data_IF_341765013122
#
_entry.id   IF_341765013122
#
_cell.length_a   1.000
_cell.length_b   1.000
_cell.length_c   1.000
_cell.angle_alpha   90.00
_cell.angle_beta   90.00
_cell.angle_gamma   90.00
#
_symmetry.space_group_name_H-M   'P 1'
#
loop_
_entity.id
_entity.type
_entity.pdbx_description
1 polymer ?
#
# COMPACT_ATOMS: atom_id res chain seq x y z
N UNK A 1 4.24 6.47 -15.79
CA UNK A 1 3.59 5.58 -14.52
C UNK A 1 4.07 4.12 -15.17
N UNK A 2 4.46 3.40 -15.52
CA UNK A 2 4.79 2.03 -16.20
C UNK A 2 4.45 1.51 -18.06
N UNK A 3 5.12 0.97 -18.53
CA UNK A 3 5.02 0.63 -19.58
C UNK A 3 3.29 0.18 -19.78
N UNK A 4 2.27 0.80 -21.03
CA UNK A 4 1.14 -0.19 -21.38
C UNK A 4 0.63 -1.37 -20.99
N UNK A 5 1.47 -2.15 -20.83
CA UNK A 5 1.20 -3.89 -20.96
C UNK A 5 1.31 -4.50 -19.82
N UNK A 6 2.27 -3.66 -18.94
CA UNK A 6 2.41 -4.12 -17.54
C UNK A 6 1.81 -3.40 -16.69
N UNK A 7 1.23 -2.30 -16.64
CA UNK A 7 -0.18 -1.71 -16.20
C UNK A 7 -1.35 -2.36 -16.19
N UNK A 8 -1.54 -3.10 -17.77
CA UNK A 8 -2.71 -3.59 -18.10
C UNK A 8 -2.73 -4.93 -17.29
N UNK A 9 -1.79 -5.87 -17.27
CA UNK A 9 -1.68 -7.38 -16.47
C UNK A 9 -1.79 -6.85 -15.27
N UNK A 10 -1.26 -5.69 -14.51
CA UNK A 10 -1.71 -5.55 -13.24
C UNK A 10 -2.96 -5.10 -12.77
N UNK A 11 -3.32 -4.19 -13.68
CA UNK A 11 -4.86 -3.96 -13.75
C UNK A 11 -5.82 -4.97 -13.20
N UNK A 12 -5.60 -6.14 -14.44
CA UNK A 12 -6.37 -7.58 -14.36
C UNK A 12 -6.45 -8.30 -13.13
N UNK A 13 -5.11 -8.16 -12.60
CA UNK A 13 -4.69 -9.05 -11.38
C UNK A 13 -5.23 -8.27 -10.23
N UNK A 14 -5.69 -6.70 -10.33
CA UNK A 14 -5.91 -5.95 -9.14
C UNK A 14 -7.12 -6.33 -9.32
N UNK A 15 -8.25 -6.39 -10.12
CA UNK A 15 -9.49 -6.51 -10.48
C UNK A 15 -9.76 -8.15 -9.80
N UNK A 16 -9.13 -8.60 -10.08
CA UNK A 16 -9.77 -10.08 -9.61
C UNK A 16 -9.25 -10.27 -8.34
N UNK A 17 -8.67 -9.87 -7.95
CA UNK A 17 -8.32 -9.30 -6.08
C UNK A 17 -9.30 -8.88 -5.49
N UNK A 18 -10.11 -7.95 -6.18
CA UNK A 18 -11.19 -7.12 -5.90
C UNK A 18 -11.11 -6.05 -5.46
N UNK A 19 -9.32 -5.26 -5.69
CA UNK A 19 -9.01 -4.16 -5.67
C UNK A 19 -9.25 -2.74 -6.04
N UNK A 20 -9.80 -3.29 -7.41
CA UNK A 20 -10.48 -2.48 -8.46
C UNK A 20 -11.69 -3.15 -8.69
N UNK A 21 -12.79 -2.44 -9.30
CA UNK A 21 -13.65 -3.10 -9.74
C UNK A 21 -13.84 -3.11 -10.85
N UNK A 22 -12.58 -2.50 -12.01
CA UNK A 22 -12.73 -2.93 -13.28
C UNK A 22 -11.10 -2.41 -13.44
N UNK A 23 -10.81 -3.12 -14.48
CA UNK A 23 -9.32 -3.64 -14.99
C UNK A 23 -8.82 -2.15 -15.31
N UNK A 24 -8.80 -0.96 -14.62
CA UNK A 24 -8.26 0.19 -15.26
C UNK A 24 -6.83 0.59 -15.34
N UNK A 25 -6.31 0.07 -15.90
CA UNK A 25 -4.95 0.56 -15.87
C UNK A 25 -4.20 2.52 -15.64
N UNK A 26 -5.14 3.01 -15.61
CA UNK A 26 -4.86 3.79 -14.98
C UNK A 26 -4.70 4.49 -13.88
N UNK A 27 -5.42 3.55 -13.36
CA UNK A 27 -5.71 3.55 -11.81
C UNK A 27 -3.94 2.71 -10.91
N UNK A 28 -2.91 2.08 -12.29
CA UNK A 28 -1.95 1.42 -11.50
C UNK A 28 -0.67 2.22 -12.20
N UNK A 29 0.05 2.44 -10.93
CA UNK A 29 1.19 3.14 -11.45
C UNK A 29 2.65 2.39 -10.79
N UNK A 30 3.39 2.02 -11.64
CA UNK A 30 4.47 1.23 -11.46
C UNK A 30 5.77 1.86 -10.96
N UNK A 31 6.65 2.16 -9.95
CA UNK A 31 7.86 2.96 -9.71
C UNK A 31 8.85 2.22 -9.33
N UNK A 32 10.18 2.74 -8.85
CA UNK A 32 11.48 3.03 -8.90
C UNK A 32 11.37 1.79 -7.29
N UNK A 33 10.41 0.74 -7.23
CA UNK A 33 10.47 0.09 -6.16
C UNK A 33 9.45 0.20 -4.99
N UNK A 34 8.64 -0.27 -4.06
CA UNK A 34 7.26 -0.20 -3.23
C UNK A 34 7.59 0.68 -1.92
N UNK A 35 9.24 0.83 -1.70
CA UNK A 35 9.40 2.04 -0.88
C UNK A 35 8.95 3.42 -1.72
N UNK A 36 9.35 3.96 -3.07
CA UNK A 36 9.00 5.00 -3.69
C UNK A 36 7.76 4.84 -3.95
N UNK A 37 6.81 3.74 -4.13
CA UNK A 37 5.30 3.83 -4.01
C UNK A 37 4.81 3.98 -2.69
N UNK A 38 5.23 3.29 -1.62
CA UNK A 38 4.94 4.51 -0.04
C UNK A 38 5.13 6.04 0.09
N UNK A 39 6.63 6.04 -0.40
CA UNK A 39 6.64 7.66 -0.26
C UNK A 39 5.80 8.63 -1.23
N UNK A 40 5.92 8.16 -2.33
CA UNK A 40 4.81 8.99 -3.49
C UNK A 40 3.40 9.04 -2.71
N UNK A 41 2.97 7.95 -2.01
CA UNK A 41 1.44 7.81 -1.73
C UNK A 41 1.25 8.37 -0.47
N UNK A 42 2.21 8.89 0.62
CA UNK A 42 2.26 9.76 1.32
C UNK A 42 2.27 11.70 0.96
N UNK A 43 3.27 11.34 0.17
CA UNK A 43 3.51 12.55 -0.34
C UNK A 43 2.17 13.40 -1.39
N UNK A 44 1.43 12.83 -2.15
CA UNK A 44 -0.26 12.85 -3.12
C UNK A 44 -0.92 13.09 -1.90
N UNK A 45 -1.04 12.93 -0.85
CA UNK A 45 -2.25 12.69 0.44
C UNK A 45 -2.13 13.63 1.66
N UNK A 46 -0.77 13.64 2.04
CA UNK A 46 -0.54 14.69 3.03
C UNK A 46 0.96 15.14 3.15
N UNK A 47 0.54 16.55 3.60
CA UNK A 47 1.55 17.86 4.55
C UNK A 47 1.46 18.37 5.61
N UNK A 48 2.08 19.60 5.19
CA UNK A 48 1.99 20.41 6.53
C UNK A 48 0.95 20.28 6.84
N UNK A 49 0.63 20.05 8.39
CA UNK A 49 -0.29 20.02 8.89
C UNK A 49 -1.13 18.77 9.16
N UNK A 50 -1.04 17.93 8.50
CA UNK A 50 -1.47 16.41 8.51
C UNK A 50 -0.85 15.71 9.76
N UNK A 51 -1.49 14.70 10.58
CA UNK A 51 -0.85 13.60 11.27
C UNK A 51 -0.86 12.35 10.41
N UNK A 52 -0.34 11.30 10.25
CA UNK A 52 -0.22 9.84 10.14
C UNK A 52 -0.38 9.07 10.68
N UNK A 53 -0.89 8.15 11.18
CA UNK A 53 -0.99 7.10 11.71
C UNK A 53 -0.12 6.09 11.45
N UNK A 54 1.11 5.53 12.26
CA UNK A 54 1.87 4.40 11.83
C UNK A 54 1.75 3.61 13.43
N UNK A 55 1.21 2.30 13.48
CA UNK A 55 1.36 1.07 14.04
C UNK A 55 2.57 1.03 13.98
N UNK A 56 3.36 0.51 15.93
CA UNK A 56 4.60 0.07 15.90
C UNK A 56 4.36 -1.13 16.69
N UNK A 57 5.54 -2.13 16.39
CA UNK A 57 6.68 -2.45 15.27
C UNK A 57 6.31 -2.00 13.86
N UNK A 58 7.26 -0.79 13.50
CA UNK A 58 6.86 -0.73 12.06
C UNK A 58 8.30 -1.16 11.39
N UNK A 59 7.93 -0.48 10.09
CA UNK A 59 9.31 -0.89 9.11
C UNK A 59 9.51 0.80 8.75
N UNK A 60 11.28 0.94 9.21
CA UNK A 60 12.22 1.96 10.00
C UNK A 60 11.77 3.77 8.97
N UNK A 61 11.60 3.42 8.05
CA UNK A 61 11.04 3.85 6.88
C UNK A 61 10.01 5.08 6.65
N UNK A 62 8.94 4.50 7.29
CA UNK A 62 7.23 5.04 7.44
C UNK A 62 7.44 6.61 7.98
N UNK A 63 8.00 6.62 9.08
CA UNK A 63 7.77 8.25 9.98
C UNK A 63 8.88 8.77 8.85
N UNK A 64 10.08 8.29 8.52
CA UNK A 64 10.94 9.36 7.82
C UNK A 64 10.26 10.01 6.62
N UNK A 65 9.78 9.09 5.63
CA UNK A 65 8.82 9.68 4.51
C UNK A 65 7.57 10.33 4.95
N UNK A 66 7.05 10.46 6.23
CA UNK A 66 6.33 11.40 6.29
C UNK A 66 6.56 12.86 7.16
N UNK A 67 7.64 12.56 7.47
CA UNK A 67 8.63 13.84 7.76
C UNK A 67 8.76 14.18 6.93
N UNK A 68 9.30 13.91 5.73
CA UNK A 68 9.79 14.45 4.39
C UNK A 68 8.90 14.99 3.15
N UNK A 69 7.37 14.45 3.46
CA UNK A 69 6.68 14.87 3.37
C UNK A 69 5.61 16.66 3.76
N UNK A 70 6.55 16.87 5.05
CA UNK A 70 6.10 17.93 5.84
C UNK A 70 5.31 17.47 6.79
N UNK A 71 4.55 15.67 6.83
CA UNK A 71 3.64 15.64 8.03
C UNK A 71 4.18 14.89 9.08
N UNK A 72 3.46 15.07 10.46
CA UNK A 72 3.76 15.06 11.57
C UNK A 72 3.40 13.17 12.04
N UNK A 73 4.12 12.29 11.75
CA UNK A 73 4.46 11.18 12.38
C UNK A 73 3.34 10.43 13.48
N UNK A 74 2.19 10.21 13.69
CA UNK A 74 1.62 9.74 15.11
C UNK A 74 1.43 7.93 15.22
N UNK A 75 2.69 7.61 16.10
CA UNK A 75 3.25 6.19 16.66
C UNK A 75 1.93 5.65 17.37
N UNK A 76 1.28 4.69 17.07
CA UNK A 76 0.42 3.97 18.21
C UNK A 76 1.44 2.37 18.61
N UNK A 77 1.56 2.70 19.65
CA UNK A 77 2.33 0.90 20.22
C UNK A 77 1.48 -0.14 20.12
N UNK A 78 1.77 -1.47 19.68
CA UNK A 78 1.22 -2.96 20.02
C UNK A 78 2.29 -3.51 20.64
N UNK A 79 1.77 -4.22 21.32
CA UNK A 79 2.56 -5.08 22.45
C UNK A 79 2.32 -6.57 21.76
N UNK A 80 3.43 -7.88 22.42
CA UNK A 80 3.41 -8.55 22.28
C UNK A 80 2.17 -9.53 22.52
N UNK A 81 1.49 -9.20 23.72
CA UNK A 81 0.15 -9.23 23.91
C UNK A 81 -0.76 -9.09 23.01
N UNK A 82 -1.00 -8.22 22.19
CA UNK A 82 -1.67 -7.50 21.39
C UNK A 82 -1.39 -8.25 19.79
N UNK A 83 -0.33 -9.65 19.97
CA UNK A 83 -0.12 -10.05 18.44
C UNK A 83 0.66 -9.23 17.72
N UNK A 84 1.13 -7.83 18.21
CA UNK A 84 2.09 -6.92 17.72
C UNK A 84 1.14 -5.60 16.57
N UNK A 85 -0.40 -6.53 16.71
CA UNK A 85 -1.57 -5.16 15.87
C UNK A 85 -2.19 -4.43 16.69
N UNK A 86 -2.51 -3.37 15.95
CA UNK A 86 -3.44 -2.19 16.40
C UNK A 86 -5.24 -2.06 16.63
N UNK A 87 -5.78 -2.15 17.30
CA UNK A 87 -7.55 -1.98 16.87
C UNK A 87 -7.80 -0.77 16.54
N UNK A 88 -8.82 -0.97 16.06
CA UNK A 88 -9.49 -0.11 15.43
C UNK A 88 -9.75 1.26 16.68
N UNK A 89 -10.55 0.57 17.56
CA UNK A 89 -10.26 1.42 19.00
C UNK A 89 -9.26 2.44 19.37
N UNK A 90 -8.42 1.93 19.32
CA UNK A 90 -6.95 2.36 19.52
C UNK A 90 -6.19 3.33 18.54
N UNK A 91 -7.11 3.23 17.12
CA UNK A 91 -6.98 4.35 16.16
C UNK A 91 -7.84 5.54 16.31
N UNK A 92 -9.13 4.89 17.21
CA UNK A 92 -10.38 6.24 17.22
C UNK A 92 -9.99 7.05 18.15
N UNK A 93 -9.39 6.31 19.29
CA UNK A 93 -8.67 7.01 20.49
C UNK A 93 -7.25 7.86 20.25
N UNK A 94 -6.77 7.71 19.23
CA UNK A 94 -5.76 8.73 18.52
C UNK A 94 -5.96 9.42 17.36
N UNK A 95 -6.99 10.09 17.19
CA UNK A 95 -7.44 10.78 15.80
C UNK A 95 -7.76 12.10 16.74
N UNK A 96 -7.32 12.86 15.70
CA UNK A 96 -7.37 14.46 15.86
C UNK A 96 -7.80 14.86 14.43
N UNK A 97 -8.40 16.13 14.57
CA UNK A 97 -8.46 16.97 13.65
C UNK A 97 -7.77 16.81 12.51
N UNK A 98 -6.18 16.99 12.46
CA UNK A 98 -5.43 17.19 11.56
C UNK A 98 -4.79 15.64 11.03
N UNK A 99 -5.35 14.06 11.80
CA UNK A 99 -5.21 12.79 11.19
C UNK A 99 -6.35 12.52 9.47
N UNK A 100 -5.06 12.06 8.89
CA UNK A 100 -5.22 12.31 7.37
C UNK A 100 -5.52 10.94 6.65
N UNK A 101 -4.27 10.49 7.32
CA UNK A 101 -4.01 8.83 6.95
C UNK A 101 -3.47 7.90 8.12
N UNK A 102 -3.72 6.55 7.56
CA UNK A 102 -3.28 5.49 8.16
C UNK A 102 -2.22 4.58 7.91
N UNK A 103 -1.43 3.98 7.92
CA UNK A 103 -0.40 3.35 7.38
C UNK A 103 -0.38 1.27 7.97
N UNK A 104 -1.00 0.96 7.26
CA UNK A 104 -0.78 -0.63 7.39
C UNK A 104 -0.12 -1.47 6.58
N UNK A 105 0.84 -2.23 7.20
CA UNK A 105 1.64 -3.49 6.74
C UNK A 105 1.35 -4.50 7.37
N UNK A 106 0.56 -5.46 6.16
CA UNK A 106 0.10 -6.77 6.62
C UNK A 106 0.56 -7.60 5.40
N UNK A 107 1.09 -8.66 5.44
CA UNK A 107 2.09 -8.90 6.92
C UNK A 107 3.07 -8.14 6.90
N UNK A 108 3.27 -7.95 8.11
CA UNK A 108 4.05 -6.70 8.84
C UNK A 108 5.63 -6.79 8.54
N UNK A 109 6.13 -5.51 8.34
CA UNK A 109 7.74 -5.81 8.81
C UNK A 109 8.10 -5.26 9.89
N UNK A 110 8.89 -5.08 11.10
CA UNK A 110 9.46 -6.28 11.25
C UNK A 110 8.79 -7.77 11.89
N UNK A 111 7.81 -7.63 12.33
CA UNK A 111 7.38 -8.37 12.82
C UNK A 111 6.64 -10.21 12.50
N UNK A 112 5.97 -9.91 11.54
CA UNK A 112 5.04 -11.03 10.31
C UNK A 112 4.07 -11.04 10.41
N UNK A 113 3.56 -9.89 11.57
CA UNK A 113 2.05 -10.13 12.28
C UNK A 113 0.84 -10.10 10.78
N UNK A 114 -0.25 -10.54 11.12
CA UNK A 114 -1.26 -10.50 9.86
C UNK A 114 -2.66 -10.36 10.13
N UNK A 115 -2.91 -9.32 9.87
CA UNK A 115 -4.44 -9.10 10.18
C UNK A 115 -5.39 -9.65 10.14
N UNK A 116 -6.16 -10.58 10.97
CA UNK A 116 -7.43 -10.82 10.55
C UNK A 116 -8.71 -10.50 9.76
N UNK A 117 -9.22 -11.23 9.09
CA UNK A 117 -10.48 -10.48 8.47
C UNK A 117 -11.37 -9.42 8.96
N UNK A 118 -11.63 -9.88 10.15
CA UNK A 118 -12.15 -8.98 11.35
C UNK A 118 -11.82 -7.90 11.96
N UNK A 119 -10.71 -8.18 12.29
CA UNK A 119 -9.47 -6.82 13.04
C UNK A 119 -9.60 -5.63 11.58
N UNK A 120 -9.33 -5.94 10.27
CA UNK A 120 -8.84 -5.60 9.06
C UNK A 120 -10.40 -4.29 8.60
N UNK A 121 -11.48 -5.51 8.67
CA UNK A 121 -12.58 -4.85 8.61
C UNK A 121 -12.72 -3.56 9.16
N UNK A 122 -12.77 -3.73 11.13
CA UNK A 122 -13.16 -2.99 11.72
C UNK A 122 -12.06 -1.45 11.64
N UNK A 123 -10.84 -1.84 11.24
CA UNK A 123 -10.10 -0.58 10.40
C UNK A 123 -10.54 0.26 9.52
N UNK A 124 -11.24 -0.69 8.92
CA UNK A 124 -11.56 0.27 7.26
C UNK A 124 -13.14 0.71 7.59
N UNK A 125 -13.70 0.28 7.99
CA UNK A 125 -15.34 0.73 8.49
C UNK A 125 -14.77 1.91 9.27
N UNK A 126 -14.05 1.60 10.13
CA UNK A 126 -13.61 3.38 11.21
C UNK A 126 -12.85 4.10 10.17
N UNK A 127 -12.05 3.94 9.32
CA UNK A 127 -11.72 5.13 8.15
C UNK A 127 -12.35 5.59 7.32
N UNK A 128 -13.57 4.73 7.28
CA UNK A 128 -14.72 5.12 6.00
C UNK A 128 -15.28 6.23 6.65
N UNK A 129 -16.24 5.67 7.83
CA UNK A 129 -16.45 7.01 8.69
C UNK A 129 -16.20 7.79 9.19
N UNK A 130 -14.62 7.80 8.96
CA UNK A 130 -14.19 9.13 9.70
C UNK A 130 -13.27 10.21 8.68
N UNK A 131 -13.49 9.63 7.71
CA UNK A 131 -13.30 10.18 6.38
C UNK A 131 -11.33 10.31 6.20
N UNK A 132 -11.52 8.89 6.29
CA UNK A 132 -9.51 8.87 6.44
C UNK A 132 -9.24 7.79 5.32
N UNK A 133 -7.89 7.94 4.72
CA UNK A 133 -7.70 7.23 4.18
C UNK A 133 -5.78 6.26 4.53
N UNK A 134 -6.06 5.01 3.90
CA UNK A 134 -5.25 4.30 4.36
C UNK A 134 -4.03 3.60 2.99
N UNK A 135 -3.03 3.86 3.57
CA UNK A 135 -2.18 3.20 2.67
C UNK A 135 -1.55 1.55 3.07
N UNK A 136 -2.31 1.10 2.84
CA UNK A 136 -1.93 -0.41 2.72
C UNK A 136 -0.34 -0.87 1.85
N UNK A 137 -0.08 -1.24 2.76
CA UNK A 137 1.53 -1.58 2.14
C UNK A 137 1.44 -3.25 2.07
N UNK A 138 1.52 -3.95 1.16
CA UNK A 138 1.02 -5.14 1.02
C UNK A 138 2.31 -6.07 0.29
N UNK A 139 3.65 -5.10 0.35
CA UNK A 139 4.61 -6.18 -0.64
C UNK A 139 4.85 -7.56 0.36
N UNK A 140 4.46 -8.12 1.10
CA UNK A 140 4.89 -9.09 1.53
C UNK A 140 3.29 -10.19 1.59
N UNK A 141 2.37 -9.77 0.99
CA UNK A 141 1.36 -10.43 0.35
C UNK A 141 0.89 -11.94 -0.08
N UNK A 142 1.89 -12.16 -0.77
CA UNK A 142 2.60 -13.80 -1.22
C UNK A 142 3.11 -14.15 -0.61
N UNK A 143 3.85 -14.25 1.12
CA UNK A 143 4.99 -14.58 1.82
C UNK A 143 3.57 -15.19 2.95
N UNK A 144 2.89 -16.16 2.76
CA UNK A 144 2.37 -16.54 3.82
C UNK A 144 2.48 -18.19 4.51
N UNK A 145 2.58 -18.09 5.30
CA UNK A 145 3.11 -19.64 6.30
C UNK A 145 1.50 -20.27 6.47
N UNK A 146 1.84 -21.23 7.12
CA UNK A 146 0.51 -22.04 7.81
C UNK A 146 -0.64 -22.03 7.21
N UNK A 147 -0.99 -22.11 6.00
CA UNK A 147 -2.58 -21.70 5.87
C UNK A 147 -2.69 -19.87 5.91
N UNK A 148 -1.97 -19.09 6.54
CA UNK A 148 -2.66 -17.70 6.54
C UNK A 148 -3.14 -17.31 5.32
N UNK A 149 -4.09 -15.90 5.63
CA UNK A 149 -5.05 -15.61 4.63
C UNK A 149 -4.58 -14.18 4.32
N UNK A 150 -4.08 -13.81 3.35
CA UNK A 150 -4.32 -12.00 3.76
C UNK A 150 -5.06 -11.25 2.84
N UNK A 151 -5.59 -10.32 3.73
CA UNK A 151 -7.30 -9.46 3.12
C UNK A 151 -6.49 -8.29 2.65
N UNK A 152 -6.65 -7.81 1.82
CA UNK A 152 -7.23 -6.61 1.23
C UNK A 152 -7.80 -5.58 1.54
N UNK A 153 -7.25 -4.77 2.70
CA UNK A 153 -8.49 -3.46 2.55
C UNK A 153 -9.45 -2.95 1.59
N UNK A 154 -9.00 -2.66 0.37
CA UNK A 154 -9.22 -2.13 -0.53
C UNK A 154 -10.51 -2.96 -0.94
N UNK A 155 -10.84 -3.91 -0.68
CA UNK A 155 -11.25 -5.32 -1.73
C UNK A 155 -13.11 -5.19 -0.67
N UNK A 156 -13.01 -4.52 0.72
CA UNK A 156 -14.29 -4.84 1.28
C UNK A 156 -15.18 -4.26 0.89
N UNK A 157 -15.08 -2.80 0.23
CA UNK A 157 -16.48 -2.61 -0.44
C UNK A 157 -16.11 -1.42 -1.36
N UNK A 158 -16.85 -0.84 -2.14
CA UNK A 158 -16.53 0.30 -3.00
C UNK A 158 -15.82 1.09 -2.36
N UNK A 159 -16.34 2.04 -1.28
CA UNK A 159 -15.96 3.09 -0.38
C UNK A 159 -14.56 2.63 0.30
N UNK A 160 -14.12 1.16 0.62
CA UNK A 160 -12.81 1.09 0.93
C UNK A 160 -12.07 1.06 0.19
N UNK A 161 -12.42 1.12 -1.42
CA UNK A 161 -11.45 0.86 -2.91
C UNK A 161 -11.23 2.31 -3.16
N UNK A 162 -11.70 3.54 -2.75
CA UNK A 162 -11.66 4.54 -3.19
C UNK A 162 -11.02 5.22 -1.74
N UNK A 163 -10.90 4.84 -0.97
CA UNK A 163 -10.22 5.67 -0.11
C UNK A 163 -8.80 5.09 0.27
N UNK A 164 -8.42 3.31 -0.15
CA UNK A 164 -7.20 3.02 0.06
C UNK A 164 -6.49 2.89 -1.13
N UNK A 165 -4.87 3.24 -0.88
CA UNK A 165 -3.49 3.40 -1.40
C UNK A 165 -2.86 1.65 -1.50
N UNK A 166 -3.35 0.82 -2.32
CA UNK A 166 -2.71 -0.34 -2.10
C UNK A 166 -0.77 -0.04 -2.88
N UNK A 167 -0.41 -0.53 -2.20
CA UNK A 167 1.12 -0.70 -2.36
C UNK A 167 1.89 -2.13 -2.00
N UNK A 168 2.14 -1.91 -3.30
CA UNK A 168 3.04 -3.70 -3.71
C UNK A 168 4.24 -4.00 -4.42
N UNK A 169 4.96 -4.87 -4.76
CA UNK A 169 6.18 -4.79 -5.79
C UNK A 169 6.57 -6.45 -5.93
N UNK A 170 7.55 -6.24 -6.80
CA UNK A 170 8.23 -7.69 -7.11
C UNK A 170 9.00 -8.15 -6.60
N UNK A 171 9.35 -7.08 -5.49
CA UNK A 171 10.98 -7.20 -4.96
C UNK A 171 10.74 -8.44 -4.04
N UNK A 172 9.46 -8.99 -3.19
CA UNK A 172 9.60 -9.76 -2.35
C UNK A 172 8.59 -11.05 -3.41
N UNK A 173 7.60 -10.79 -3.48
CA UNK A 173 6.92 -12.06 -4.28
C UNK A 173 7.94 -12.41 -5.17
N UNK A 174 8.24 -11.97 -6.23
CA UNK A 174 9.59 -12.47 -7.32
C UNK A 174 10.95 -12.84 -7.00
N UNK A 175 10.98 -12.30 -5.97
CA UNK A 175 12.55 -12.40 -5.72
C UNK A 175 13.45 -10.44 -6.25
N UNK A 176 12.75 -10.04 -6.83
CA UNK A 176 13.23 -9.31 -7.57
C UNK A 176 13.71 -7.73 -7.18
N UNK A 177 14.88 -8.19 -5.71
CA UNK A 177 14.83 -6.86 -4.91
C UNK A 177 15.71 -5.97 -5.68
N UNK A 178 16.57 -6.34 -6.40
CA UNK A 178 17.34 -5.38 -7.22
C UNK A 178 17.01 -4.71 -8.47
N UNK A 179 15.79 -5.19 -9.74
CA UNK A 179 14.74 -4.92 -10.19
C UNK A 179 14.60 -3.57 -10.18
N UNK A 180 14.09 -3.10 -8.70
CA UNK A 180 14.03 -1.61 -8.02
C UNK A 180 12.14 -2.03 -9.23
N UNK A 181 11.39 -2.23 -8.90
CA UNK A 181 9.82 -2.30 -9.37
C UNK A 181 9.31 -2.32 -8.17
N UNK A 182 8.13 -1.11 -8.18
CA UNK A 182 6.83 -1.60 -7.22
C UNK A 182 5.93 -0.78 -7.57
N UNK A 183 4.41 -1.46 -7.40
CA UNK A 183 3.17 -0.76 -7.99
C UNK A 183 2.66 -0.21 -6.46
N UNK A 184 1.78 0.85 -7.09
CA UNK A 184 0.54 1.80 -6.46
C UNK A 184 -0.63 1.56 -7.31
N UNK A 185 -1.95 1.39 -6.30
CA UNK A 185 -2.96 1.77 -6.86
C UNK A 185 -3.69 2.43 -6.23
N UNK A 186 -4.58 3.37 -6.63
CA UNK A 186 -5.46 3.98 -5.68
C UNK A 186 -6.78 4.46 -6.54
N UNK A 187 -7.69 5.30 -6.19
CA UNK A 187 -8.36 5.85 -6.87
C UNK A 187 -8.13 7.10 -7.76
N UNK A 188 -8.95 7.44 -8.72
CA UNK A 188 -7.93 8.29 -9.83
C UNK A 188 -7.83 9.22 -9.77
N UNK A 189 -8.00 10.14 -9.15
CA UNK A 189 -7.68 11.24 -8.21
C UNK A 189 -6.16 11.45 -7.64
N UNK A 190 -5.87 10.39 -6.80
CA UNK A 190 -4.77 9.82 -6.03
C UNK A 190 -4.07 9.33 -7.18
N UNK A 191 -3.91 8.44 -8.32
CA UNK A 191 -3.49 8.01 -9.22
C UNK A 191 -2.48 9.09 -10.08
N UNK A 192 -3.24 9.60 -10.57
CA UNK A 192 -2.72 11.16 -11.44
C UNK A 192 -2.11 12.29 -10.24
N UNK A 193 -2.19 12.20 -8.96
CA UNK A 193 -1.33 12.67 -8.11
C UNK A 193 0.07 12.31 -8.55
N UNK A 194 -0.10 10.80 -7.85
CA UNK A 194 1.14 9.76 -7.86
C UNK A 194 1.81 9.93 -9.35
N UNK A 195 1.25 9.97 -10.15
CA UNK A 195 1.82 10.17 -11.67
C UNK A 195 2.82 11.54 -11.97
N UNK A 196 1.91 12.07 -11.53
CA UNK A 196 1.98 13.38 -12.17
C UNK A 196 3.52 13.68 -11.37
N UNK A 197 3.86 13.38 -9.98
CA UNK A 197 4.77 13.25 -9.11
C UNK A 197 5.93 12.40 -9.07
N UNK A 198 5.99 11.17 -9.93
CA UNK A 198 6.90 10.25 -10.48
C UNK A 198 7.09 11.42 -11.90
N UNK A 199 6.66 11.50 -12.62
CA UNK A 199 6.90 12.66 -13.72
C UNK A 199 7.84 13.37 -13.46
N UNK A 200 7.46 14.22 -12.37
CA UNK A 200 8.74 15.22 -12.14
C UNK A 200 10.09 15.21 -11.31
N UNK A 201 9.82 13.75 -10.55
CA UNK A 201 10.91 12.79 -9.74
C UNK A 201 11.81 12.41 -10.38
N UNK A 202 11.30 11.24 -10.83
CA UNK A 202 12.01 9.87 -11.08
C UNK A 202 11.58 9.45 -12.69
N UNK A 203 11.07 10.58 -13.16
CA UNK A 203 10.42 10.01 -14.74
C UNK A 203 9.55 8.70 -14.18
N UNK A 204 9.66 7.88 -14.67
CA UNK A 204 10.17 6.20 -14.77
C UNK A 204 10.60 5.01 -14.28
N UNK A 205 9.62 4.20 -13.80
CA UNK A 205 11.07 2.71 -13.48
C UNK A 205 11.36 2.19 -14.42
N UNK A 206 12.70 1.75 -14.40
CA UNK A 206 13.82 1.22 -15.56
C UNK A 206 12.64 0.40 -16.08
N UNK A 207 13.00 0.92 -17.70
CA UNK A 207 11.84 0.07 -18.75
C UNK A 207 12.12 -1.49 -18.63
N UNK A 208 13.68 -2.14 -18.69
CA UNK A 208 14.09 -3.24 -19.10
C UNK A 208 13.50 -4.26 -17.86
N UNK A 209 13.54 -3.42 -16.84
CA UNK A 209 13.03 -4.29 -15.74
C UNK A 209 11.86 -4.10 -15.18
N UNK A 210 10.50 -4.01 -16.24
CA UNK A 210 9.31 -3.48 -15.98
C UNK A 210 9.24 -4.64 -17.17
N UNK A 211 10.12 -5.05 -18.48
CA UNK A 211 9.19 -6.21 -19.18
C UNK A 211 9.64 -7.20 -18.61
N UNK A 212 10.89 -7.55 -17.60
CA UNK A 212 10.61 -8.84 -16.57
C UNK A 212 10.07 -9.17 -15.47
N UNK A 213 9.60 -7.86 -15.48
CA UNK A 213 8.30 -7.87 -14.46
C UNK A 213 7.08 -8.18 -14.65
N UNK A 214 6.45 -7.70 -16.49
CA UNK A 214 5.78 -8.47 -17.24
C UNK A 214 5.59 -9.93 -17.71
N UNK A 215 6.55 -10.81 -17.92
CA UNK A 215 7.28 -11.77 -18.12
C UNK A 215 6.53 -12.75 -16.79
N UNK A 216 7.24 -12.07 -15.45
CA UNK A 216 6.64 -12.50 -14.10
C UNK A 216 5.51 -12.69 -13.63
N UNK A 217 4.66 -11.56 -14.29
CA UNK A 217 2.93 -11.64 -14.44
C UNK A 217 2.70 -12.24 -14.97
N UNK A 218 2.57 -12.43 -16.29
CA UNK A 218 1.79 -13.63 -17.18
C UNK A 218 2.79 -14.81 -17.17
N UNK A 219 3.83 -15.50 -16.39
CA UNK A 219 3.86 -16.63 -15.93
C UNK A 219 3.63 -16.96 -14.21
N UNK A 220 3.02 -16.33 -13.96
CA UNK A 220 2.17 -16.39 -12.23
C UNK A 220 2.53 -17.64 -11.34
N UNK A 221 2.34 -19.01 -12.86
CA UNK A 221 2.42 -20.08 -12.12
C UNK A 221 3.89 -20.85 -11.73
N UNK A 222 4.76 -20.17 -12.90
CA UNK A 222 6.01 -20.79 -12.94
C UNK A 222 7.18 -19.93 -11.86
N UNK A 223 6.37 -18.45 -12.16
CA UNK A 223 7.05 -17.95 -10.98
C UNK A 223 7.12 -17.90 -9.49
N UNK A 224 5.84 -18.18 -8.72
CA UNK A 224 5.69 -18.79 -7.98
C UNK A 224 5.61 -20.23 -7.20
#
# INVERSE_FOLDING_TARGET
GGIPELRQALAEQYQEHGVIAEANPAQVIVSPGGKYSCYLAILATCGPGDEVIIPAPYWVSYPEMVKLAGATPKVILAGDDQGFKISADQIEESLSPATKLIILNSPSNPTGCLYEREEMEQIVDLACRKDLLIMSDEIYEYLLYDGSIHYRPASFSEEAADRVITVSGFSKTFSMTGWRLGTLVANPAISKAVASLQSQTTSNATTFAQYGALAAVQNWSQAM
#
